data_IF_153298219185
#
_entry.id   IF_153298219185
#
_cell.length_a   1.000
_cell.length_b   1.000
_cell.length_c   1.000
_cell.angle_alpha   90.00
_cell.angle_beta   90.00
_cell.angle_gamma   90.00
#
_symmetry.space_group_name_H-M   'P 1'
#
loop_
_entity.id
_entity.type
_entity.pdbx_description
1 polymer ?
#
# COMPACT_ATOMS: atom_id res chain seq x y z
N UNK A 1 -2.83 0.08 28.90
CA UNK A 1 -2.59 1.53 28.55
C UNK A 1 -3.61 1.17 26.85
N UNK A 2 -5.12 2.03 27.59
CA UNK A 2 -5.82 2.44 26.25
C UNK A 2 -5.11 3.44 25.17
N UNK A 3 -4.86 2.49 23.96
CA UNK A 3 -4.12 3.40 22.77
C UNK A 3 -5.08 4.24 22.79
N UNK A 4 -5.00 5.74 22.71
CA UNK A 4 -5.45 6.65 22.01
C UNK A 4 -5.90 6.65 20.77
N UNK A 5 -7.11 6.49 20.17
CA UNK A 5 -7.09 6.22 18.76
C UNK A 5 -6.54 7.86 18.29
N UNK A 6 -5.70 7.46 17.41
CA UNK A 6 -5.27 8.41 16.31
C UNK A 6 -6.50 9.44 15.72
N UNK A 7 -7.15 8.77 14.78
CA UNK A 7 -7.96 9.42 14.22
C UNK A 7 -9.66 8.49 14.03
N UNK A 8 -9.79 7.23 14.58
CA UNK A 8 -11.32 6.96 13.97
C UNK A 8 -12.03 6.97 15.06
N UNK A 9 -11.33 7.50 15.97
CA UNK A 9 -12.48 7.92 17.61
C UNK A 9 -13.01 6.86 17.70
N UNK A 10 -14.53 7.15 17.85
CA UNK A 10 -15.68 6.11 18.23
C UNK A 10 -16.09 4.95 17.13
N UNK A 11 -15.08 5.38 15.60
CA UNK A 11 -15.29 4.21 14.84
C UNK A 11 -14.23 3.13 15.03
N UNK A 12 -13.46 3.74 15.66
CA UNK A 12 -12.15 2.47 16.04
C UNK A 12 -13.07 1.17 16.15
N UNK A 13 -13.87 0.74 17.12
CA UNK A 13 -15.12 -0.31 17.77
C UNK A 13 -15.62 -0.75 16.49
N UNK A 14 -16.48 -0.65 15.94
CA UNK A 14 -17.14 -1.13 14.69
C UNK A 14 -16.14 -1.47 13.25
N UNK A 15 -14.67 -0.65 13.16
CA UNK A 15 -14.01 -0.71 12.03
C UNK A 15 -12.41 -2.15 12.58
N UNK A 16 -12.53 -2.28 13.78
CA UNK A 16 -12.01 -3.58 14.79
C UNK A 16 -13.03 -4.87 14.62
N UNK A 17 -14.15 -4.99 14.80
CA UNK A 17 -15.50 -5.58 14.60
C UNK A 17 -15.34 -6.28 13.07
N UNK A 18 -15.34 -5.36 12.08
CA UNK A 18 -15.69 -5.30 10.72
C UNK A 18 -14.29 -5.96 9.77
N UNK A 19 -13.25 -5.65 10.70
CA UNK A 19 -12.10 -6.40 10.34
C UNK A 19 -11.87 -8.11 11.07
N UNK A 20 -12.79 -8.10 12.09
CA UNK A 20 -12.56 -9.76 12.14
C UNK A 20 -13.23 -9.99 11.99
N UNK A 21 -14.67 -9.44 11.87
CA UNK A 21 -15.63 -10.50 11.13
C UNK A 21 -15.02 -10.95 9.34
N UNK A 22 -14.28 -10.01 8.88
CA UNK A 22 -14.04 -10.57 7.14
C UNK A 22 -12.78 -11.32 7.28
N UNK A 23 -11.98 -11.22 8.43
CA UNK A 23 -10.71 -12.10 8.11
C UNK A 23 -11.00 -13.62 9.05
N UNK A 24 -12.25 -13.69 9.81
CA UNK A 24 -12.74 -14.65 9.89
C UNK A 24 -13.86 -15.54 8.98
N UNK A 25 -14.22 -14.68 8.78
CA UNK A 25 -14.96 -15.03 7.05
C UNK A 25 -13.90 -15.83 6.42
N UNK A 26 -13.05 -14.52 5.72
CA UNK A 26 -12.20 -15.48 4.89
C UNK A 26 -11.12 -16.63 5.40
N UNK A 27 -11.18 -16.99 6.67
CA UNK A 27 -10.51 -18.19 7.36
C UNK A 27 -11.35 -19.02 7.05
N UNK A 28 -12.87 -19.04 7.77
CA UNK A 28 -13.72 -20.36 7.35
C UNK A 28 -14.14 -20.43 6.39
N UNK A 29 -13.98 -19.90 4.76
CA UNK A 29 -14.09 -19.85 3.78
C UNK A 29 -13.02 -20.59 3.02
N UNK A 30 -11.41 -20.89 3.99
CA UNK A 30 -10.29 -20.88 3.29
C UNK A 30 -10.56 -22.56 3.96
N UNK A 31 -10.76 -22.28 4.98
CA UNK A 31 -10.98 -23.60 5.77
C UNK A 31 -11.71 -24.70 4.73
N UNK A 32 -13.18 -23.99 5.02
CA UNK A 32 -13.74 -25.41 3.99
C UNK A 32 -13.42 -25.53 2.53
N UNK A 33 -12.84 -24.83 1.52
CA UNK A 33 -11.91 -25.01 0.66
C UNK A 33 -10.42 -25.60 0.69
N UNK A 34 -10.52 -26.12 1.63
CA UNK A 34 -9.13 -26.82 1.83
C UNK A 34 -9.46 -28.16 2.14
N UNK A 35 -10.62 -28.38 3.12
CA UNK A 35 -11.54 -29.47 3.67
C UNK A 35 -11.87 -30.24 2.60
N UNK A 36 -12.97 -29.43 1.71
CA UNK A 36 -13.22 -29.88 0.16
C UNK A 36 -12.39 -30.61 -0.67
N UNK A 37 -11.18 -30.16 -0.81
CA UNK A 37 -10.05 -30.65 -1.30
C UNK A 37 -9.06 -31.51 -0.87
N UNK A 38 -9.57 -32.07 0.33
CA UNK A 38 -9.13 -33.48 1.02
C UNK A 38 -10.06 -34.33 0.67
N UNK A 39 -11.27 -33.79 0.91
CA UNK A 39 -12.20 -35.26 0.76
C UNK A 39 -12.64 -35.37 -0.54
N UNK A 40 -12.36 -34.76 -1.85
CA UNK A 40 -13.20 -34.32 -3.17
C UNK A 40 -11.94 -34.21 -4.06
N UNK A 41 -10.55 -34.43 -4.37
CA UNK A 41 -9.43 -34.71 -5.12
C UNK A 41 -9.82 -33.78 -6.47
N UNK A 42 -10.81 -34.74 -6.73
CA UNK A 42 -10.88 -34.77 -7.70
C UNK A 42 -11.92 -33.85 -8.20
N UNK A 43 -12.85 -32.70 -7.80
CA UNK A 43 -13.12 -31.27 -7.69
C UNK A 43 -12.68 -30.37 -7.20
N UNK A 44 -11.48 -30.67 -6.55
CA UNK A 44 -10.44 -29.69 -5.84
C UNK A 44 -10.51 -28.50 -6.36
N UNK A 45 -10.74 -26.94 -5.94
CA UNK A 45 -10.61 -25.88 -6.50
C UNK A 45 -8.82 -25.25 -6.63
N UNK A 46 -8.50 -25.58 -7.92
CA UNK A 46 -7.27 -25.38 -8.28
C UNK A 46 -6.61 -23.61 -7.69
N UNK A 47 -5.46 -23.14 -7.81
CA UNK A 47 -5.29 -21.51 -7.42
C UNK A 47 -5.66 -20.61 -8.88
N UNK A 48 -6.15 -21.87 -9.87
CA UNK A 48 -5.85 -20.78 -11.36
C UNK A 48 -7.61 -20.15 -11.17
N UNK A 49 -8.73 -21.56 -11.04
CA UNK A 49 -9.62 -21.19 -10.71
C UNK A 49 -10.52 -19.95 -9.50
N UNK A 50 -9.46 -20.17 -8.63
CA UNK A 50 -9.51 -19.10 -7.39
C UNK A 50 -9.62 -17.79 -8.31
N UNK A 51 -8.33 -17.27 -9.17
CA UNK A 51 -8.73 -15.94 -9.69
C UNK A 51 -9.59 -15.57 -10.42
N UNK A 52 -9.99 -17.04 -11.13
CA UNK A 52 -11.14 -16.74 -12.28
C UNK A 52 -12.69 -17.31 -11.64
N UNK A 53 -13.02 -16.79 -10.56
CA UNK A 53 -14.29 -17.43 -10.17
C UNK A 53 -15.77 -17.68 -11.46
N UNK A 54 -15.48 -18.03 -12.52
CA UNK A 54 -16.65 -18.33 -13.42
C UNK A 54 -17.77 -19.41 -13.01
N UNK A 55 -18.57 -19.10 -12.56
CA UNK A 55 -19.78 -19.96 -11.93
C UNK A 55 -19.27 -20.09 -10.64
N UNK A 56 -18.34 -19.92 -9.86
CA UNK A 56 -18.06 -20.76 -8.58
C UNK A 56 -18.42 -19.12 -7.55
N UNK A 57 -19.90 -19.24 -6.90
CA UNK A 57 -20.01 -17.93 -5.94
C UNK A 57 -18.89 -18.05 -4.89
N UNK A 58 -18.78 -19.48 -4.29
CA UNK A 58 -18.35 -19.78 -2.86
C UNK A 58 -16.42 -18.90 -2.90
N UNK A 59 -15.98 -18.83 -4.37
CA UNK A 59 -14.45 -18.09 -4.55
C UNK A 59 -14.71 -17.03 -4.87
N UNK A 60 -16.25 -16.19 -5.22
CA UNK A 60 -16.39 -14.59 -5.21
C UNK A 60 -16.05 -14.39 -3.77
N UNK A 61 -17.30 -15.05 -2.56
CA UNK A 61 -17.30 -14.51 -1.53
C UNK A 61 -15.89 -14.77 -1.15
N UNK A 62 -15.12 -15.14 -1.47
CA UNK A 62 -13.71 -15.89 -0.95
C UNK A 62 -12.82 -14.41 -1.30
N UNK A 63 -12.82 -13.77 -2.27
CA UNK A 63 -12.15 -12.85 -2.67
C UNK A 63 -13.05 -11.34 -2.22
N UNK A 64 -14.16 -11.62 -2.25
CA UNK A 64 -14.76 -10.23 -1.27
C UNK A 64 -14.16 -10.64 0.09
N UNK A 65 -14.20 -11.52 0.60
CA UNK A 65 -14.19 -11.44 2.26
C UNK A 65 -12.31 -10.90 2.02
N UNK A 66 -11.58 -11.29 1.21
CA UNK A 66 -10.31 -10.88 1.54
C UNK A 66 -10.02 -9.44 1.41
N UNK A 67 -10.58 -9.20 0.36
CA UNK A 67 -10.75 -7.35 -0.09
C UNK A 67 -11.16 -6.97 1.34
N UNK A 68 -12.34 -7.00 2.09
CA UNK A 68 -12.70 -6.47 2.85
C UNK A 68 -11.78 -6.97 3.98
N UNK A 69 -11.11 -8.00 4.23
CA UNK A 69 -10.10 -7.94 5.36
C UNK A 69 -8.94 -7.07 5.20
N UNK A 70 -8.37 -7.11 4.07
CA UNK A 70 -7.22 -6.32 3.86
C UNK A 70 -7.92 -4.35 3.98
N UNK A 71 -8.76 -4.49 3.72
CA UNK A 71 -9.67 -3.19 3.36
C UNK A 71 -9.46 -2.74 5.29
N UNK A 72 -9.95 -3.43 6.03
CA UNK A 72 -10.40 -2.91 7.49
C UNK A 72 -9.39 -3.09 8.14
N UNK A 73 -8.61 -4.34 7.83
CA UNK A 73 -7.27 -4.30 8.68
C UNK A 73 -6.18 -3.45 8.16
N UNK A 74 -6.00 -2.63 7.22
CA UNK A 74 -5.43 -2.00 6.89
C UNK A 74 -5.75 -0.15 7.53
N UNK A 75 -6.84 -0.29 7.62
CA UNK A 75 -8.09 0.61 8.06
C UNK A 75 -8.03 1.24 9.65
N UNK A 76 -7.62 -0.27 10.11
CA UNK A 76 -8.02 -0.44 12.01
C UNK A 76 -6.14 -0.13 12.49
N UNK A 77 -5.20 -0.61 11.53
CA UNK A 77 -4.04 -0.59 11.55
C UNK A 77 -3.59 0.51 11.54
N UNK A 78 -3.90 2.32 10.02
CA UNK A 78 -4.07 3.06 10.44
C UNK A 78 -4.20 4.20 11.62
N UNK A 79 -4.73 3.45 12.36
CA UNK A 79 -5.12 3.92 14.14
C UNK A 79 -3.80 3.94 14.71
N UNK A 80 -2.85 3.08 14.39
CA UNK A 80 -1.55 3.13 15.00
C UNK A 80 -0.47 4.02 14.38
N UNK A 81 -0.14 4.84 15.10
CA UNK A 81 1.21 5.83 14.91
C UNK A 81 2.47 5.01 15.30
N UNK A 82 3.32 4.84 14.46
CA UNK A 82 5.08 4.39 14.93
C UNK A 82 5.40 5.30 15.24
N UNK A 83 6.34 4.99 15.65
CA UNK A 83 7.53 5.65 16.91
C UNK A 83 8.65 6.48 15.99
N UNK A 84 8.51 6.15 14.55
CA UNK A 84 9.26 6.95 13.42
C UNK A 84 8.25 7.61 12.27
N UNK A 85 7.18 7.59 12.81
CA UNK A 85 5.67 7.76 12.02
C UNK A 85 5.73 9.37 11.53
N UNK A 86 6.02 10.34 10.84
CA UNK A 86 5.87 11.85 10.97
C UNK A 86 4.03 12.12 11.41
N UNK A 87 3.73 12.99 12.07
CA UNK A 87 2.79 13.47 12.25
C UNK A 87 1.87 14.27 11.38
N UNK A 88 0.58 13.62 11.10
CA UNK A 88 -0.29 14.05 10.04
C UNK A 88 -0.39 15.98 9.60
N UNK A 89 -0.39 15.70 8.30
CA UNK A 89 -0.21 17.45 8.49
C UNK A 89 -1.12 17.75 6.95
N UNK A 90 -1.28 17.28 6.20
CA UNK A 90 -1.98 16.94 5.20
C UNK A 90 -3.44 17.00 5.35
N UNK A 91 -4.47 16.98 4.58
CA UNK A 91 -5.46 16.14 4.63
C UNK A 91 -5.80 14.95 3.83
N UNK A 92 -5.02 14.61 2.94
CA UNK A 92 -4.85 13.71 2.04
C UNK A 92 -4.48 12.71 2.97
N UNK A 93 -3.26 12.84 3.83
CA UNK A 93 -2.15 12.29 4.79
C UNK A 93 -3.43 10.78 5.21
N UNK A 94 -4.32 10.35 5.77
CA UNK A 94 -4.96 9.60 5.86
C UNK A 94 -5.23 8.15 5.21
N UNK A 95 -5.89 8.91 4.24
CA UNK A 95 -6.22 7.88 2.94
C UNK A 95 -4.37 7.50 2.37
N UNK A 96 -3.14 8.46 2.73
CA UNK A 96 -1.74 7.60 2.35
C UNK A 96 -1.49 6.63 3.18
N UNK A 97 -1.85 7.29 4.82
CA UNK A 97 -1.54 5.97 5.57
C UNK A 97 -2.62 4.77 5.34
N UNK A 98 -3.90 4.64 5.13
CA UNK A 98 -4.58 3.86 5.07
C UNK A 98 -3.72 2.78 3.69
N UNK A 99 -3.87 2.88 2.88
CA UNK A 99 -2.68 2.81 1.51
C UNK A 99 -1.53 2.16 1.96
N UNK A 100 -0.75 2.95 2.54
CA UNK A 100 0.88 2.34 3.38
C UNK A 100 0.66 0.97 4.13
N UNK A 101 -0.63 1.06 5.04
CA UNK A 101 -0.86 -0.08 5.65
C UNK A 101 -1.05 -1.23 5.11
N UNK A 102 -1.80 -0.94 3.91
CA UNK A 102 -2.39 -1.90 3.34
C UNK A 102 -1.06 -2.46 2.47
N UNK A 103 0.04 -1.90 1.82
CA UNK A 103 1.01 -2.29 1.37
C UNK A 103 1.97 -2.72 2.34
N UNK A 104 2.04 -2.81 3.29
CA UNK A 104 2.68 -3.62 4.97
C UNK A 104 2.26 -4.57 4.97
N UNK A 105 0.91 -5.45 4.52
CA UNK A 105 0.35 -6.44 5.13
C UNK A 105 0.31 -6.99 3.51
N UNK A 106 0.20 -6.34 2.20
CA UNK A 106 0.70 -7.23 1.36
C UNK A 106 2.14 -7.42 1.26
N UNK A 107 3.03 -7.03 1.74
CA UNK A 107 4.47 -7.41 1.83
C UNK A 107 4.73 -8.59 2.66
N UNK A 108 3.89 -8.70 4.17
CA UNK A 108 4.31 -9.91 4.76
C UNK A 108 3.85 -11.09 4.17
N UNK A 109 2.23 -10.93 3.42
CA UNK A 109 1.88 -12.28 2.45
C UNK A 109 2.73 -12.14 1.53
N UNK A 110 3.49 -11.82 0.56
CA UNK A 110 4.73 -11.75 -0.29
C UNK A 110 6.00 -12.68 0.12
N UNK A 111 5.88 -12.23 1.19
CA UNK A 111 6.94 -12.94 2.25
C UNK A 111 6.71 -14.54 3.00
N UNK A 112 5.05 -14.60 3.08
CA UNK A 112 4.99 -15.96 3.62
C UNK A 112 4.47 -16.99 2.00
N UNK A 113 4.53 -16.19 1.17
CA UNK A 113 3.69 -16.77 -0.36
C UNK A 113 5.35 -17.76 -0.46
N UNK A 114 6.58 -16.61 -0.48
CA UNK A 114 7.59 -17.28 -1.34
C UNK A 114 8.24 -18.30 -0.01
N UNK A 115 8.19 -17.95 1.00
CA UNK A 115 8.38 -19.19 2.20
C UNK A 115 7.71 -20.14 1.65
N UNK A 116 7.05 -20.10 1.60
CA UNK A 116 5.75 -21.27 1.22
C UNK A 116 6.53 -22.05 -0.03
N UNK A 117 6.67 -21.43 -1.23
CA UNK A 117 7.29 -21.65 -2.20
C UNK A 117 8.58 -22.54 -1.61
N UNK A 118 9.72 -21.91 -1.46
CA UNK A 118 10.51 -22.28 -0.61
C UNK A 118 10.47 -23.69 -0.20
N UNK A 119 9.91 -24.16 0.93
CA UNK A 119 9.51 -24.79 1.92
C UNK A 119 8.75 -26.18 0.64
N UNK A 120 7.81 -25.35 -0.12
CA UNK A 120 6.91 -27.08 -1.10
C UNK A 120 8.23 -27.46 -1.87
N UNK A 121 9.17 -26.48 -3.29
CA UNK A 121 10.15 -26.79 -3.69
C UNK A 121 11.38 -27.64 -3.15
N UNK A 122 11.62 -26.97 -1.76
CA UNK A 122 13.32 -28.04 -1.31
C UNK A 122 12.82 -29.21 -0.54
N UNK A 123 11.11 -28.94 0.21
CA UNK A 123 11.37 -29.94 1.02
C UNK A 123 10.70 -31.16 1.08
N UNK A 124 9.27 -31.11 -0.14
CA UNK A 124 8.36 -31.88 -0.77
C UNK A 124 9.07 -31.99 -1.96
N UNK A 125 9.85 -31.09 -2.86
CA UNK A 125 10.28 -31.86 -4.17
C UNK A 125 8.40 -30.81 -5.45
N UNK A 126 7.79 -30.04 -4.98
CA UNK A 126 6.88 -30.22 -5.49
C UNK A 126 6.52 -28.72 -5.75
N UNK A 127 7.10 -27.62 -6.77
CA UNK A 127 7.38 -26.68 -6.54
C UNK A 127 5.54 -26.06 -7.15
N UNK A 128 5.87 -24.67 -7.19
CA UNK A 128 4.36 -24.36 -7.57
C UNK A 128 4.20 -23.13 -8.56
N UNK A 129 3.64 -22.99 -9.30
CA UNK A 129 3.26 -22.68 -10.83
C UNK A 129 2.83 -21.28 -10.27
N UNK A 130 2.39 -20.61 -9.38
CA UNK A 130 1.36 -19.98 -8.82
C UNK A 130 2.24 -18.90 -8.44
N UNK A 131 3.21 -18.91 -7.05
CA UNK A 131 3.45 -18.27 -6.27
C UNK A 131 4.35 -17.03 -6.43
N UNK A 132 5.22 -17.73 -7.72
CA UNK A 132 6.26 -16.58 -7.84
C UNK A 132 5.27 -15.49 -8.91
N UNK A 133 4.58 -15.83 -9.80
CA UNK A 133 3.41 -14.78 -10.77
C UNK A 133 2.64 -14.10 -9.46
N UNK A 134 2.34 -14.40 -8.63
CA UNK A 134 1.39 -14.10 -6.99
C UNK A 134 2.11 -12.52 -6.83
N UNK A 135 3.41 -13.32 -6.24
CA UNK A 135 4.13 -11.98 -5.46
C UNK A 135 4.84 -10.82 -6.18
N UNK A 136 4.76 -11.14 -7.58
CA UNK A 136 4.97 -10.17 -8.33
C UNK A 136 4.26 -9.42 -9.15
N UNK A 137 3.00 -10.15 -9.08
CA UNK A 137 1.84 -9.39 -8.90
C UNK A 137 1.30 -8.42 -7.83
N UNK A 138 1.60 -8.95 -6.35
CA UNK A 138 1.50 -8.33 -4.98
C UNK A 138 2.65 -7.09 -5.07
N UNK A 139 3.93 -7.09 -5.41
CA UNK A 139 5.00 -6.60 -5.21
C UNK A 139 4.68 -5.48 -6.19
N UNK A 140 3.71 -5.30 -7.51
CA UNK A 140 4.02 -4.37 -8.43
C UNK A 140 2.68 -3.46 -7.46
N UNK A 141 1.83 -3.99 -7.17
CA UNK A 141 0.48 -2.74 -5.85
C UNK A 141 1.53 -2.25 -4.93
N UNK A 142 2.31 -2.95 -4.38
CA UNK A 142 3.60 -2.56 -2.75
C UNK A 142 4.07 -1.57 -3.75
N UNK A 143 4.80 -1.60 -4.56
CA UNK A 143 5.56 -0.86 -5.14
C UNK A 143 5.06 0.57 -5.57
N UNK A 144 3.73 0.46 -5.82
CA UNK A 144 3.20 1.90 -6.72
C UNK A 144 2.53 2.40 -5.50
N UNK A 145 2.45 1.52 -4.05
CA UNK A 145 2.02 2.22 -2.88
C UNK A 145 2.80 3.12 -2.14
N UNK A 146 3.89 2.44 -2.19
CA UNK A 146 5.30 3.22 -1.73
C UNK A 146 5.38 4.20 -2.29
N UNK A 147 5.40 4.47 -3.41
CA UNK A 147 5.83 6.03 -4.18
C UNK A 147 4.37 6.78 -3.49
N UNK A 148 3.38 6.30 -3.33
CA UNK A 148 2.46 7.56 -2.60
C UNK A 148 2.93 7.24 -1.44
N UNK A 149 2.54 6.63 -0.31
CA UNK A 149 4.00 6.96 0.96
C UNK A 149 4.93 7.56 1.00
N UNK A 150 5.78 7.72 0.17
CA UNK A 150 6.94 8.05 0.14
C UNK A 150 6.76 9.87 0.08
N UNK A 151 5.78 10.26 -1.09
CA UNK A 151 5.45 11.59 -1.33
C UNK A 151 4.99 11.93 -0.15
N UNK A 152 3.73 10.99 0.77
CA UNK A 152 3.30 11.82 2.24
C UNK A 152 4.48 11.94 3.61
N UNK A 153 5.29 11.40 3.13
CA UNK A 153 6.78 11.66 3.76
C UNK A 153 7.65 12.74 3.59
N UNK A 154 7.59 13.19 2.12
CA UNK A 154 8.64 13.87 1.63
C UNK A 154 10.31 13.33 1.66
N UNK A 155 9.80 11.77 1.71
CA UNK A 155 11.33 11.55 1.60
C UNK A 155 11.47 11.61 0.21
N UNK A 156 11.19 11.76 -0.89
CA UNK A 156 11.93 12.49 -2.12
C UNK A 156 13.37 13.43 -2.26
N UNK A 157 14.31 13.27 -2.57
CA UNK A 157 15.59 13.95 -2.33
C UNK A 157 15.49 15.20 -2.79
N UNK A 158 15.58 16.18 -1.87
CA UNK A 158 15.67 17.81 -2.08
C UNK A 158 16.96 18.13 -2.04
N UNK A 159 17.01 19.11 -2.66
CA UNK A 159 18.79 19.81 -2.40
C UNK A 159 18.27 21.11 -1.50
N UNK A 160 18.76 21.14 -0.24
CA UNK A 160 18.21 22.27 0.74
C UNK A 160 19.29 23.27 0.49
N UNK A 161 20.44 22.79 0.16
CA UNK A 161 21.57 24.09 -0.01
C UNK A 161 21.02 25.30 -1.03
N UNK A 162 20.31 25.17 -1.93
CA UNK A 162 20.18 26.35 -2.41
C UNK A 162 18.77 26.59 -2.24
N UNK A 163 17.68 25.72 -1.87
CA UNK A 163 16.60 26.17 -1.22
C UNK A 163 16.55 27.15 0.03
N UNK A 164 17.26 26.76 1.00
CA UNK A 164 17.74 27.39 2.38
C UNK A 164 18.13 28.91 2.26
N UNK A 165 19.18 29.18 0.94
CA UNK A 165 19.50 30.52 0.80
C UNK A 165 18.73 31.33 0.18
N UNK A 166 17.35 30.75 -0.61
CA UNK A 166 16.03 31.52 -1.16
C UNK A 166 15.20 32.64 -0.10
N UNK A 167 15.15 33.58 -0.70
CA UNK A 167 13.62 34.56 0.09
C UNK A 167 12.44 33.11 0.17
N UNK A 168 11.23 33.77 1.38
CA UNK A 168 10.50 32.81 1.23
C UNK A 168 9.79 32.96 -0.24
N UNK A 169 9.61 34.09 -0.52
CA UNK A 169 8.55 34.09 -2.54
C UNK A 169 9.13 33.13 -2.93
N UNK A 170 10.46 33.42 -3.27
CA UNK A 170 11.38 32.19 -4.32
C UNK A 170 10.95 30.52 -3.87
N UNK A 171 11.21 30.44 -3.18
CA UNK A 171 10.70 29.14 -2.33
C UNK A 171 9.47 28.59 -2.66
N UNK A 172 8.32 29.46 -2.43
CA UNK A 172 6.57 29.40 -2.75
C UNK A 172 6.31 28.71 -3.99
N UNK A 173 7.26 29.68 -5.01
CA UNK A 173 7.23 29.90 -6.30
C UNK A 173 7.75 28.10 -6.91
N UNK A 174 9.09 27.66 -6.10
CA UNK A 174 9.65 26.96 -6.57
C UNK A 174 8.96 25.96 -6.32
N UNK A 175 8.22 24.88 -4.59
CA UNK A 175 7.58 24.44 -4.40
C UNK A 175 6.43 24.35 -5.36
N UNK A 176 5.62 25.74 -5.30
CA UNK A 176 4.76 25.55 -6.66
C UNK A 176 4.82 25.21 -7.89
N UNK A 177 5.89 25.45 -8.68
CA UNK A 177 5.92 24.93 -9.68
C UNK A 177 6.70 23.59 -10.03
N UNK A 178 7.13 22.82 -8.94
CA UNK A 178 7.70 21.38 -8.55
C UNK A 178 6.30 20.64 -8.55
N UNK A 179 5.22 20.88 -7.82
CA UNK A 179 3.92 20.43 -7.81
C UNK A 179 2.84 20.36 -9.22
N UNK A 180 2.65 21.76 -9.98
CA UNK A 180 2.64 22.09 -11.10
C UNK A 180 2.95 20.98 -12.02
N UNK A 181 4.53 20.48 -12.09
CA UNK A 181 5.29 19.72 -12.83
C UNK A 181 4.62 18.50 -12.69
N UNK A 182 4.78 17.74 -11.19
CA UNK A 182 4.03 16.57 -10.97
C UNK A 182 3.01 16.32 -11.22
N UNK A 183 1.61 17.45 -10.81
CA UNK A 183 0.42 17.64 -11.34
C UNK A 183 0.17 17.38 -13.18
N UNK A 184 0.98 17.94 -13.69
CA UNK A 184 1.27 18.16 -15.34
C UNK A 184 1.51 16.95 -15.91
N UNK A 185 2.68 16.12 -15.65
CA UNK A 185 3.31 14.66 -15.61
C UNK A 185 2.29 13.79 -15.66
N UNK A 186 1.12 14.24 -14.40
CA UNK A 186 0.18 12.58 -13.86
C UNK A 186 -0.81 13.02 -14.93
N UNK A 187 -1.16 14.38 -14.87
CA UNK A 187 -2.15 14.59 -16.10
C UNK A 187 -1.68 13.69 -17.44
N UNK A 188 -0.46 14.22 -18.28
CA UNK A 188 0.08 12.91 -19.15
C UNK A 188 -0.17 11.93 -19.47
N UNK A 189 0.54 11.41 -18.26
CA UNK A 189 0.31 9.78 -18.22
C UNK A 189 -0.77 9.26 -17.94
N UNK A 190 -2.29 9.97 -17.16
CA UNK A 190 -3.45 9.66 -17.05
C UNK A 190 -3.82 10.01 -18.84
N UNK A 191 -3.61 10.84 -19.62
CA UNK A 191 -3.93 11.19 -21.17
C UNK A 191 -3.74 10.10 -21.59
N UNK A 192 -1.93 10.20 -21.36
CA UNK A 192 -1.77 8.76 -22.82
C UNK A 192 -1.82 7.76 -22.32
N UNK A 193 -2.27 7.31 -21.06
CA UNK A 193 -2.25 6.07 -20.56
C UNK A 193 -3.64 5.10 -20.80
N UNK A 194 -4.68 6.46 -20.73
CA UNK A 194 -6.33 5.41 -20.35
C UNK A 194 -6.80 4.48 -21.03
N UNK A 195 -6.38 5.13 -22.81
CA UNK A 195 -7.12 4.26 -23.78
C UNK A 195 -6.95 3.03 -23.44
N UNK A 196 -5.44 2.81 -23.24
CA UNK A 196 -4.17 1.41 -22.79
C UNK A 196 -4.89 0.61 -21.97
N UNK A 197 -4.81 1.19 -20.84
CA UNK A 197 -5.47 0.99 -19.33
C UNK A 197 -6.84 0.47 -19.61
N UNK A 198 -7.84 1.14 -19.81
CA UNK A 198 -9.19 0.90 -20.15
C UNK A 198 -9.09 -0.53 -21.12
N UNK A 199 -8.15 -0.32 -22.26
CA UNK A 199 -8.28 -1.74 -23.17
C UNK A 199 -8.43 -2.78 -21.99
N UNK A 200 -6.90 -2.47 -21.54
CA UNK A 200 -6.58 -3.45 -20.69
C UNK A 200 -6.99 -4.51 -19.75
N UNK A 201 -7.91 -3.87 -18.91
CA UNK A 201 -9.04 -3.62 -18.01
C UNK A 201 -10.31 -4.26 -18.53
N UNK A 202 -10.36 -4.01 -19.70
CA UNK A 202 -12.17 -4.43 -19.52
C UNK A 202 -11.81 -6.28 -20.65
N UNK A 203 -10.78 -6.04 -20.98
CA UNK A 203 -10.63 -7.76 -21.98
C UNK A 203 -9.84 -8.54 -20.73
N UNK A 204 -9.93 -7.74 -19.39
CA UNK A 204 -9.04 -8.41 -18.30
C UNK A 204 -7.68 -9.61 -18.81
N UNK A 205 -6.90 -8.49 -19.67
CA UNK A 205 -5.70 -9.18 -20.29
C UNK A 205 -4.70 -9.74 -19.54
N UNK A 206 -4.06 -11.05 -19.68
CA UNK A 206 -3.37 -12.22 -18.72
C UNK A 206 -2.38 -12.06 -19.31
N UNK A 207 -1.33 -12.68 -18.23
CA UNK A 207 0.13 -12.62 -18.41
C UNK A 207 0.69 -13.19 -19.91
N UNK A 208 -0.29 -14.35 -20.11
CA UNK A 208 0.73 -15.26 -20.70
C UNK A 208 1.51 -16.70 -20.22
N UNK A 209 1.44 -16.68 -18.76
CA UNK A 209 2.31 -17.79 -18.24
C UNK A 209 1.33 -19.01 -17.52
N UNK A 210 2.02 -20.34 -17.19
CA UNK A 210 1.01 -21.02 -17.07
C UNK A 210 0.42 -20.93 -15.89
N UNK A 211 0.90 -20.03 -14.83
CA UNK A 211 -0.84 -19.38 -14.08
C UNK A 211 -1.34 -18.55 -14.59
N UNK A 212 -1.07 -17.53 -15.18
CA UNK A 212 -1.48 -16.34 -16.03
C UNK A 212 -2.34 -15.63 -16.18
N UNK A 213 -2.05 -15.18 -14.31
CA UNK A 213 -3.04 -13.87 -13.82
C UNK A 213 -3.12 -12.72 -14.37
N UNK A 214 -4.65 -12.10 -14.45
CA UNK A 214 -4.77 -10.80 -15.04
C UNK A 214 -3.75 -9.49 -14.58
N UNK A 215 -2.43 -9.66 -14.79
CA UNK A 215 -1.22 -8.78 -14.16
C UNK A 215 -1.29 -7.40 -14.96
N UNK A 216 -1.51 -7.57 -16.08
CA UNK A 216 -1.73 -6.27 -17.03
C UNK A 216 -2.84 -5.62 -17.14
N UNK A 217 -4.19 -6.45 -16.75
CA UNK A 217 -5.18 -6.35 -16.61
C UNK A 217 -5.51 -5.13 -15.24
N UNK A 218 -4.76 -5.19 -14.67
CA UNK A 218 -5.75 -4.61 -13.05
C UNK A 218 -4.37 -3.64 -12.63
N UNK A 219 -2.95 -3.72 -13.06
CA UNK A 219 -1.83 -3.39 -12.52
C UNK A 219 -1.98 -2.03 -13.79
N UNK A 220 -2.32 -2.15 -14.90
CA UNK A 220 -2.25 -0.89 -15.72
C UNK A 220 -3.07 0.25 -15.57
N UNK A 221 -4.09 0.28 -14.71
CA UNK A 221 -5.74 1.01 -14.53
C UNK A 221 -4.93 1.25 -12.99
N UNK A 222 -4.66 0.44 -11.98
CA UNK A 222 -3.98 0.85 -10.82
C UNK A 222 -2.72 2.03 -10.98
N UNK A 223 -1.86 1.21 -12.01
CA UNK A 223 -1.00 2.90 -12.23
C UNK A 223 -1.06 4.01 -12.49
N UNK A 224 -2.14 3.88 -12.97
CA UNK A 224 -2.74 5.23 -13.12
C UNK A 224 -3.68 5.76 -12.37
N UNK A 225 -4.61 5.20 -11.33
CA UNK A 225 -4.65 6.03 -10.35
C UNK A 225 -4.04 6.08 -9.03
N UNK A 226 -2.43 5.49 -9.13
CA UNK A 226 -1.53 5.52 -7.98
C UNK A 226 -0.93 6.77 -8.30
N UNK A 227 -0.61 7.30 -9.62
CA UNK A 227 0.03 8.60 -10.13
C UNK A 227 -1.34 9.68 -9.88
N UNK A 228 -1.73 9.35 -10.10
CA UNK A 228 -3.23 10.50 -9.25
C UNK A 228 -3.65 10.66 -7.93
N UNK A 229 -3.04 9.65 -7.18
CA UNK A 229 -2.95 9.71 -5.64
C UNK A 229 -1.95 10.57 -5.29
N UNK A 230 -0.49 10.27 -5.52
CA UNK A 230 0.65 10.98 -5.89
C UNK A 230 0.73 12.45 -5.83
N UNK A 231 -0.05 12.77 -7.15
CA UNK A 231 -0.34 14.25 -7.36
C UNK A 231 -1.24 14.52 -6.08
N UNK A 232 -2.54 14.24 -5.99
CA UNK A 232 -3.32 14.69 -5.10
C UNK A 232 -2.47 14.75 -3.58
N UNK A 233 -1.51 13.77 -3.56
CA UNK A 233 -0.59 14.45 -1.95
C UNK A 233 0.37 15.16 -2.35
N UNK A 234 1.09 15.63 -3.14
CA UNK A 234 1.96 16.56 -3.97
C UNK A 234 1.23 17.65 -3.67
N UNK A 235 -0.01 17.83 -3.38
CA UNK A 235 -1.04 18.86 -3.97
C UNK A 235 -1.46 19.60 -1.83
N UNK A 236 -1.72 18.30 -1.31
CA UNK A 236 -1.96 18.56 0.24
C UNK A 236 -0.98 18.82 0.81
N UNK A 237 0.45 18.26 0.35
CA UNK A 237 1.78 19.03 0.94
C UNK A 237 2.07 20.18 0.60
N UNK A 238 1.68 20.86 -0.37
CA UNK A 238 1.68 21.91 -1.09
C UNK A 238 0.96 23.05 0.05
N UNK A 239 -0.08 22.26 0.27
CA UNK A 239 -1.39 23.25 1.17
C UNK A 239 -1.11 23.04 2.66
N UNK A 240 -0.41 22.34 2.85
CA UNK A 240 0.05 22.07 4.46
C UNK A 240 1.38 22.87 4.91
N UNK A 241 2.22 22.91 3.67
CA UNK A 241 3.06 23.48 4.30
C UNK A 241 3.06 25.12 3.80
N UNK A 242 2.35 25.60 3.34
CA UNK A 242 2.49 27.11 2.50
C UNK A 242 2.56 28.23 3.99
N UNK A 243 2.35 28.30 4.92
CA UNK A 243 2.77 29.19 6.14
C UNK A 243 3.77 28.03 6.94
N UNK A 244 4.53 27.41 6.82
CA UNK A 244 5.73 26.22 8.15
C UNK A 244 7.10 27.49 7.51
N UNK A 245 7.98 27.43 8.71
CA UNK A 245 9.19 28.25 8.45
C UNK A 245 9.80 27.03 8.47
N UNK A 246 11.52 27.46 8.02
CA UNK A 246 12.77 26.24 7.50
C UNK A 246 12.74 25.77 8.32
N UNK A 247 12.96 25.97 9.71
CA UNK A 247 12.75 25.83 10.88
C UNK A 247 11.83 24.21 10.94
N UNK A 248 10.49 24.66 10.70
CA UNK A 248 9.66 23.80 10.98
C UNK A 248 9.93 22.40 9.88
N UNK A 249 10.21 22.45 8.74
CA UNK A 249 11.02 22.09 7.79
C UNK A 249 11.58 20.73 8.28
N UNK A 250 12.81 21.58 8.95
CA UNK A 250 13.70 20.53 9.01
C UNK A 250 13.69 19.81 10.91
N UNK A 251 13.06 20.31 11.72
CA UNK A 251 12.43 19.17 12.70
C UNK A 251 12.24 17.94 12.18
N UNK A 252 11.26 18.48 11.52
CA UNK A 252 10.43 16.90 10.62
C UNK A 252 11.71 15.97 9.94
N UNK A 253 12.62 16.19 9.66
CA UNK A 253 13.56 15.33 9.58
C UNK A 253 14.60 14.61 9.98
N UNK A 254 14.09 15.40 11.55
CA UNK A 254 15.67 14.74 12.82
C UNK A 254 14.43 13.65 13.51
N UNK A 255 14.73 12.70 13.25
CA UNK A 255 14.11 11.86 14.36
C UNK A 255 14.37 12.49 15.71
N UNK A 256 13.28 12.16 16.69
CA UNK A 256 13.30 13.19 17.78
C UNK A 256 13.68 11.55 18.79
N UNK A 257 13.61 10.46 18.37
CA UNK A 257 13.96 9.29 19.43
C UNK A 257 15.53 8.68 18.71
N UNK A 258 15.77 9.43 17.68
CA UNK A 258 17.12 9.38 17.70
C UNK A 258 17.86 10.50 18.24
N UNK A 259 17.58 11.47 18.67
CA UNK A 259 17.89 12.84 19.45
C UNK A 259 17.88 11.99 20.66
N UNK A 260 16.67 11.21 21.15
CA UNK A 260 16.88 11.14 22.54
C UNK A 260 17.73 9.62 22.93
N UNK A 261 18.15 8.68 22.04
CA UNK A 261 19.12 7.39 21.77
C UNK A 261 20.57 8.39 22.04
N UNK A 262 20.82 8.95 21.27
CA UNK A 262 21.92 10.08 21.25
C UNK A 262 22.09 10.51 22.44
N UNK A 263 21.19 11.57 23.34
CA UNK A 263 21.33 12.23 24.70
C UNK A 263 21.55 10.99 25.32
N UNK A 264 21.11 10.00 25.37
CA UNK A 264 21.04 9.12 26.93
C UNK A 264 22.19 8.23 26.55
N UNK A 265 22.93 8.17 25.46
CA UNK A 265 24.25 7.37 25.18
C UNK A 265 25.28 8.20 25.88
N UNK A 266 25.48 9.55 25.41
CA UNK A 266 26.02 10.66 25.99
C UNK A 266 25.83 10.79 27.31
N UNK A 267 25.18 10.65 27.87
CA UNK A 267 24.62 10.59 29.62
C UNK A 267 24.75 9.59 30.08
N UNK A 268 24.87 8.15 29.52
CA UNK A 268 25.61 6.76 30.42
C UNK A 268 27.54 6.55 30.13
N UNK A 269 27.86 7.84 29.13
CA UNK A 269 29.09 7.96 28.98
C UNK A 269 30.07 9.11 29.89
N UNK A 270 29.42 9.65 30.75
CA UNK A 270 29.66 11.16 31.97
C UNK A 270 29.24 10.31 32.95
#
# INVERSE_FOLDING_TARGET
>A
MMSKSVWLGRARGPVKLAMIGFCGLALVLYVWLVSARVMDPETAIGMQEMIRPQGRPMVKLMMFALIGALFFASLYLSDFKGDIEPGRKGFFDIVSLVLSRAAMILVAVIVLVMFYEVVSRYVFSRPTLWANELSLWLASFVFLLAGQYAMQQRSHIRIYVIYDHMPRWMRKTADTISVLLITGFAFALVWGGYSDAKTRFLRMETFGTAWDPPIPGTIKPFLLIAIVLVAVQAISNLIADWNREIADLHADEIDETEIENIRRTLEEHN
#
